data_IF_995250160967
#
_entry.id   IF_995250160967
#
_cell.length_a   1.000
_cell.length_b   1.000
_cell.length_c   1.000
_cell.angle_alpha   90.00
_cell.angle_beta   90.00
_cell.angle_gamma   90.00
#
_symmetry.space_group_name_H-M   'P 1'
#
loop_
_entity.id
_entity.type
_entity.pdbx_description
1 polymer ?
#
# COMPACT_ATOMS: atom_id res chain seq x y z
N UNK A 1 -30.79 51.86 -47.61
CA UNK A 1 -29.75 51.59 -47.75
C UNK A 1 -29.30 51.41 -46.38
N UNK A 2 -28.34 50.15 -46.68
CA UNK A 2 -28.15 49.14 -44.97
C UNK A 2 -27.00 49.72 -44.55
N UNK A 3 -26.83 49.88 -43.18
CA UNK A 3 -25.99 49.82 -42.31
C UNK A 3 -26.26 49.25 -41.20
N UNK A 4 -25.06 48.23 -40.78
CA UNK A 4 -25.38 46.73 -40.42
C UNK A 4 -25.13 47.25 -38.66
N UNK A 5 -24.99 46.01 -37.79
CA UNK A 5 -23.82 45.89 -36.49
C UNK A 5 -24.17 46.68 -35.66
N UNK A 6 -24.75 46.57 -34.25
CA UNK A 6 -24.08 45.19 -33.56
C UNK A 6 -24.61 44.48 -32.47
N UNK A 7 -24.63 43.40 -32.09
CA UNK A 7 -25.80 42.70 -31.17
C UNK A 7 -24.68 42.58 -29.80
N UNK A 8 -25.91 43.12 -28.93
CA UNK A 8 -25.44 42.78 -27.49
C UNK A 8 -26.36 41.87 -26.82
N UNK A 9 -25.55 40.90 -26.80
CA UNK A 9 -26.61 39.59 -26.45
C UNK A 9 -25.55 39.33 -24.68
N UNK A 10 -26.19 39.83 -23.70
CA UNK A 10 -25.68 39.91 -22.08
C UNK A 10 -25.41 38.53 -21.70
N UNK A 11 -24.41 37.73 -22.35
CA UNK A 11 -24.17 36.37 -21.64
C UNK A 11 -23.20 36.41 -20.43
N UNK A 12 -24.79 35.98 -19.31
CA UNK A 12 -24.30 35.59 -18.06
C UNK A 12 -23.18 34.55 -17.90
N UNK A 13 -22.38 34.53 -17.71
CA UNK A 13 -20.95 33.23 -17.64
C UNK A 13 -21.26 33.08 -16.76
N UNK A 14 -22.01 31.91 -16.41
CA UNK A 14 -21.46 31.34 -15.39
C UNK A 14 -20.04 30.59 -14.78
N UNK A 15 -19.60 30.96 -14.09
CA UNK A 15 -18.28 30.68 -13.88
C UNK A 15 -18.10 29.43 -12.88
N UNK A 16 -18.62 27.73 -13.66
CA UNK A 16 -18.44 26.49 -12.60
C UNK A 16 -17.12 26.90 -11.90
N UNK A 17 -16.84 27.60 -10.86
CA UNK A 17 -15.48 26.98 -10.32
C UNK A 17 -15.84 25.85 -9.71
N UNK A 18 -15.51 24.66 -10.35
CA UNK A 18 -14.99 23.53 -9.66
C UNK A 18 -14.25 23.52 -8.68
N UNK A 19 -14.43 22.90 -7.33
CA UNK A 19 -13.30 22.69 -6.54
C UNK A 19 -12.13 21.86 -6.88
N UNK A 20 -11.25 22.37 -7.18
CA UNK A 20 -10.32 22.33 -7.23
C UNK A 20 -9.65 20.96 -5.90
N UNK A 21 -10.29 20.14 -5.79
CA UNK A 21 -9.77 19.52 -4.45
C UNK A 21 -8.52 18.65 -4.63
N UNK A 22 -7.66 20.15 -3.82
CA UNK A 22 -6.17 18.91 -3.89
C UNK A 22 -6.76 17.49 -3.24
N UNK A 23 -6.28 16.86 -3.69
CA UNK A 23 -5.74 15.39 -3.32
C UNK A 23 -4.56 15.94 -1.81
N UNK A 24 -5.07 15.47 -0.91
CA UNK A 24 -4.37 15.24 -0.11
C UNK A 24 -2.72 13.94 -0.20
N UNK A 25 -1.83 14.15 -0.45
CA UNK A 25 -1.16 13.03 -0.35
C UNK A 25 -1.47 12.29 0.70
N UNK A 26 -0.92 10.68 0.09
CA UNK A 26 -1.53 9.93 1.09
C UNK A 26 -0.67 9.47 1.71
N UNK A 27 -1.07 8.78 3.67
CA UNK A 27 -0.38 8.29 3.98
C UNK A 27 0.93 7.71 4.27
N UNK A 28 0.56 6.62 3.02
CA UNK A 28 1.64 5.59 2.80
C UNK A 28 1.52 5.18 1.77
N UNK A 29 2.73 4.30 1.15
CA UNK A 29 3.05 3.96 -0.53
C UNK A 29 2.82 2.90 -0.50
N UNK A 30 1.58 1.78 -1.35
CA UNK A 30 1.20 0.89 -1.29
C UNK A 30 1.77 -0.09 -2.58
N UNK A 31 2.22 0.65 -3.67
CA UNK A 31 2.18 0.48 -5.05
C UNK A 31 1.27 -0.76 -5.42
N UNK A 32 2.16 -2.14 -6.11
CA UNK A 32 1.30 -2.52 -6.62
C UNK A 32 1.17 -4.21 -5.21
N UNK A 33 1.01 -3.74 -4.15
CA UNK A 33 0.65 -5.01 -3.06
C UNK A 33 -0.53 -5.36 -3.05
N UNK A 34 -1.69 -4.38 -3.27
CA UNK A 34 -2.70 -4.97 -3.58
C UNK A 34 -3.06 -6.24 -4.93
N UNK A 35 -2.64 -5.38 -5.61
CA UNK A 35 -2.45 -6.40 -7.33
C UNK A 35 -2.25 -7.45 -7.32
N UNK A 36 -0.67 -7.87 -6.72
CA UNK A 36 0.36 -8.36 -6.64
C UNK A 36 -0.32 -9.69 -5.35
N UNK A 37 -0.63 -9.21 -4.15
CA UNK A 37 -1.72 -9.98 -3.04
C UNK A 37 -2.60 -10.76 -4.12
N UNK A 38 -3.57 -10.09 -4.18
CA UNK A 38 -5.07 -10.52 -4.94
C UNK A 38 -4.47 -11.57 -6.13
N UNK A 39 -3.29 -11.52 -6.92
CA UNK A 39 -3.14 -12.19 -7.82
C UNK A 39 -2.39 -14.03 -7.47
N UNK A 40 -1.48 -13.54 -6.39
CA UNK A 40 -0.96 -14.67 -5.05
C UNK A 40 -2.00 -15.60 -4.68
N UNK A 41 -3.09 -14.34 -4.06
CA UNK A 41 -4.37 -15.65 -3.49
C UNK A 41 -5.10 -16.50 -4.19
N UNK A 42 -5.22 -15.57 -5.67
CA UNK A 42 -5.68 -16.34 -6.52
C UNK A 42 -4.97 -17.53 -7.23
N UNK A 43 -3.88 -17.36 -7.99
CA UNK A 43 -2.74 -18.41 -8.58
C UNK A 43 -1.97 -19.47 -7.53
N UNK A 44 -1.64 -18.94 -6.67
CA UNK A 44 -0.63 -19.50 -5.40
C UNK A 44 0.31 -20.28 -6.21
N UNK A 45 1.33 -19.40 -7.30
CA UNK A 45 2.11 -20.08 -8.42
C UNK A 45 3.65 -19.68 -7.68
N UNK A 46 4.68 -19.85 -8.14
CA UNK A 46 5.73 -19.19 -7.75
C UNK A 46 6.16 -18.01 -8.28
N UNK A 47 5.61 -17.56 -9.52
CA UNK A 47 5.79 -16.62 -10.55
C UNK A 47 4.71 -15.62 -9.44
N UNK A 48 3.57 -15.51 -9.17
CA UNK A 48 2.45 -15.08 -8.21
C UNK A 48 3.12 -14.44 -6.44
N UNK A 49 3.45 -15.35 -5.94
CA UNK A 49 4.58 -15.40 -4.89
C UNK A 49 6.10 -14.40 -5.07
N UNK A 50 6.41 -14.91 -6.31
CA UNK A 50 7.91 -13.61 -6.53
C UNK A 50 7.42 -11.99 -6.91
N UNK A 51 6.29 -12.32 -7.51
CA UNK A 51 5.56 -10.88 -7.80
C UNK A 51 5.11 -10.15 -6.65
N UNK A 52 4.43 -10.90 -5.51
CA UNK A 52 4.00 -10.39 -3.99
C UNK A 52 5.50 -9.42 -3.24
N UNK A 53 6.27 -10.73 -3.20
CA UNK A 53 7.78 -10.55 -2.32
C UNK A 53 8.39 -9.20 -3.00
N UNK A 54 8.41 -9.31 -4.32
CA UNK A 54 9.01 -7.90 -4.85
C UNK A 54 8.23 -6.43 -4.20
N UNK A 55 6.91 -6.85 -4.46
CA UNK A 55 5.71 -5.37 -4.11
C UNK A 55 6.09 -5.38 -2.58
N UNK A 56 6.46 -6.07 -1.78
CA UNK A 56 6.97 -5.75 -0.23
C UNK A 56 7.86 -5.73 -0.02
N UNK A 57 9.26 -5.77 -1.06
CA UNK A 57 10.33 -5.08 -0.62
C UNK A 57 10.47 -3.17 -1.13
N UNK A 58 9.54 -3.25 -2.27
CA UNK A 58 8.99 -2.53 -2.87
C UNK A 58 8.88 -1.25 -1.66
N UNK A 59 7.64 -1.70 -1.14
CA UNK A 59 7.31 -0.76 -0.33
C UNK A 59 8.39 -0.79 0.77
N UNK A 60 8.87 -1.70 1.43
CA UNK A 60 9.93 -1.29 2.65
C UNK A 60 11.07 -0.57 2.04
N UNK A 61 11.33 -0.86 0.86
CA UNK A 61 12.98 0.28 0.42
C UNK A 61 12.54 1.62 0.53
N UNK A 62 11.46 1.41 -0.36
CA UNK A 62 10.54 3.53 -1.03
C UNK A 62 9.47 3.01 -0.23
N UNK A 63 9.45 4.43 0.97
CA UNK A 63 8.35 4.85 1.10
C UNK A 63 8.27 6.41 0.60
N UNK A 64 6.73 6.86 0.14
CA UNK A 64 6.48 8.12 0.09
C UNK A 64 5.33 8.33 0.55
N UNK A 65 4.56 9.85 0.82
CA UNK A 65 3.30 9.59 1.76
C UNK A 65 4.32 10.47 2.96
N UNK A 66 2.89 11.37 3.90
CA UNK A 66 3.06 11.95 4.83
C UNK A 66 3.98 11.25 5.69
N UNK A 67 4.04 10.12 6.57
CA UNK A 67 4.34 8.92 7.54
C UNK A 67 6.13 8.59 6.76
N UNK A 68 6.32 8.94 5.79
CA UNK A 68 7.83 7.90 5.28
C UNK A 68 8.46 6.83 5.98
N UNK A 69 7.37 6.17 6.52
CA UNK A 69 7.36 5.07 7.49
C UNK A 69 6.51 3.96 6.83
N UNK A 70 7.30 2.81 7.17
CA UNK A 70 6.94 1.09 6.20
C UNK A 70 5.08 0.84 6.67
N UNK A 71 4.16 0.92 6.02
CA UNK A 71 2.94 0.59 6.73
C UNK A 71 2.53 -0.48 7.51
N UNK A 72 1.80 0.02 8.93
CA UNK A 72 1.48 -1.14 9.82
C UNK A 72 0.97 -2.58 8.85
N UNK A 73 1.28 -3.53 9.72
CA UNK A 73 1.16 -5.05 8.96
C UNK A 73 1.70 -5.29 7.59
N UNK A 74 2.83 -4.54 7.22
CA UNK A 74 3.47 -5.01 6.08
C UNK A 74 4.82 -6.01 6.37
N UNK A 75 4.94 -5.34 7.81
CA UNK A 75 6.01 -6.70 8.10
C UNK A 75 5.59 -7.38 8.93
N UNK A 76 4.58 -7.59 9.09
CA UNK A 76 3.70 -8.73 9.47
C UNK A 76 3.72 -9.71 8.61
N UNK A 77 3.06 -9.47 7.38
CA UNK A 77 2.29 -9.84 6.59
C UNK A 77 3.21 -10.72 5.88
N UNK A 78 4.60 -9.92 5.58
CA UNK A 78 5.89 -10.14 4.85
C UNK A 78 6.46 -10.81 5.30
N UNK A 79 6.48 -11.07 6.69
CA UNK A 79 7.41 -12.04 7.49
C UNK A 79 6.41 -13.64 7.66
N UNK A 80 5.69 -13.32 7.87
CA UNK A 80 4.65 -14.22 7.73
C UNK A 80 4.83 -15.35 6.45
N UNK A 81 4.76 -14.13 5.54
CA UNK A 81 5.21 -15.11 3.97
C UNK A 81 6.42 -15.90 4.02
N UNK A 82 7.39 -15.42 4.25
CA UNK A 82 9.01 -15.79 4.62
C UNK A 82 8.64 -16.90 4.90
N UNK A 83 8.16 -17.16 6.12
CA UNK A 83 8.35 -18.15 7.10
C UNK A 83 7.57 -19.55 6.40
N UNK A 84 6.73 -19.39 5.37
CA UNK A 84 5.93 -20.21 4.52
C UNK A 84 6.83 -20.40 3.78
N UNK A 85 7.73 -19.65 3.14
CA UNK A 85 8.63 -20.25 1.75
C UNK A 85 9.25 -20.60 2.80
N UNK A 86 9.73 -20.95 3.67
CA UNK A 86 11.29 -21.45 4.41
C UNK A 86 12.27 -21.11 4.90
N UNK A 87 11.71 -19.25 4.70
CA UNK A 87 12.81 -18.50 4.98
C UNK A 87 12.75 -18.12 6.47
N UNK A 88 12.98 -19.14 7.34
CA UNK A 88 12.92 -18.15 8.85
C UNK A 88 13.18 -17.35 9.72
N UNK A 89 14.64 -17.26 8.63
CA UNK A 89 15.61 -16.53 9.60
C UNK A 89 14.89 -14.68 9.21
N UNK A 90 14.94 -14.71 8.09
CA UNK A 90 14.48 -13.63 7.50
C UNK A 90 13.31 -12.99 7.89
N UNK A 91 12.26 -14.03 7.97
CA UNK A 91 10.59 -13.79 8.20
C UNK A 91 10.88 -13.22 9.75
N UNK A 92 11.64 -14.05 10.96
CA UNK A 92 11.58 -13.79 12.16
C UNK A 92 11.95 -11.88 11.85
N UNK A 93 12.63 -11.76 11.38
CA UNK A 93 13.57 -10.17 11.29
C UNK A 93 12.50 -9.26 10.83
N UNK A 94 11.34 -9.71 10.27
CA UNK A 94 10.67 -8.66 9.87
C UNK A 94 9.50 -9.09 10.98
N UNK A 95 8.83 -9.78 11.49
CA UNK A 95 7.91 -9.85 12.03
C UNK A 95 8.32 -9.23 13.52
N UNK A 96 9.92 -9.36 13.71
CA UNK A 96 10.29 -8.19 15.11
C UNK A 96 10.22 -6.80 14.65
N UNK A 97 10.41 -6.19 13.55
CA UNK A 97 10.64 -5.50 13.08
C UNK A 97 9.10 -4.71 13.01
N UNK A 98 8.20 -5.23 12.94
CA UNK A 98 6.69 -4.70 12.71
C UNK A 98 6.70 -4.62 14.51
N UNK A 99 7.23 -5.06 15.31
CA UNK A 99 6.55 -5.12 17.41
C UNK A 99 7.72 -3.39 17.51
N UNK A 100 8.64 -3.43 16.56
CA UNK A 100 8.96 -2.42 16.87
C UNK A 100 8.82 -1.10 16.20
N UNK A 101 7.95 -0.79 15.27
CA UNK A 101 7.30 -0.01 14.62
C UNK A 101 5.74 0.11 14.85
N UNK A 102 5.40 -0.48 15.24
CA UNK A 102 4.48 -1.00 15.79
C UNK A 102 3.89 -2.13 16.98
N UNK A 103 4.35 -1.49 18.21
CA UNK A 103 4.03 -2.13 19.21
C UNK A 103 2.70 -2.52 19.77
N UNK A 104 1.42 -1.94 18.73
CA UNK A 104 0.07 -2.46 19.42
C UNK A 104 0.32 -3.98 18.66
N UNK A 105 0.94 -4.41 17.70
CA UNK A 105 0.69 -6.07 16.59
C UNK A 105 1.29 -6.60 17.83
N UNK A 106 2.28 -6.53 18.75
CA UNK A 106 3.38 -7.33 19.39
C UNK A 106 2.59 -8.27 19.90
N UNK A 107 1.41 -8.29 20.79
CA UNK A 107 0.27 -9.58 21.16
C UNK A 107 -0.28 -10.37 19.89
N UNK A 108 0.09 -9.92 18.89
CA UNK A 108 -0.69 -11.25 17.58
C UNK A 108 0.89 -11.74 17.30
N UNK A 109 1.98 -11.23 17.22
CA UNK A 109 2.97 -11.80 16.52
C UNK A 109 4.17 -12.21 17.32
N UNK A 110 3.89 -11.88 18.29
CA UNK A 110 4.76 -13.13 19.52
C UNK A 110 3.85 -14.22 19.43
N UNK A 111 2.45 -14.57 19.52
CA UNK A 111 1.36 -15.44 19.06
C UNK A 111 1.91 -16.15 17.75
N UNK A 112 1.59 -15.63 16.54
CA UNK A 112 2.32 -16.06 15.25
C UNK A 112 3.79 -16.62 15.37
N UNK A 113 4.32 -16.33 16.00
CA UNK A 113 6.13 -17.07 15.98
C UNK A 113 5.59 -18.03 17.44
N UNK A 114 5.29 -17.97 18.46
CA UNK A 114 5.43 -19.45 19.50
C UNK A 114 4.46 -20.28 18.51
N UNK A 115 3.21 -19.78 17.52
CA UNK A 115 2.25 -21.26 16.75
C UNK A 115 3.03 -22.04 16.01
N UNK A 116 4.53 -21.44 15.18
CA UNK A 116 5.13 -21.70 14.41
C UNK A 116 6.34 -22.08 15.21
N UNK A 117 6.93 -21.98 16.11
CA UNK A 117 7.28 -22.95 16.65
C UNK A 117 7.18 -24.04 17.28
N UNK A 118 6.06 -24.25 18.29
CA UNK A 118 5.47 -25.56 18.46
C UNK A 118 4.61 -26.18 17.43
N UNK A 119 5.15 -25.89 16.09
CA UNK A 119 4.50 -26.86 14.95
C UNK A 119 5.40 -27.31 13.91
N UNK A 120 6.43 -26.90 14.30
CA UNK A 120 7.66 -27.87 13.62
C UNK A 120 8.76 -28.25 14.20
#
# INVERSE_FOLDING_TARGET
MRKTLAAYILGVSVLLAAPATAVAAPLYSWYDYQESAYRYMKKGDSASLSSLIQAYELIIRRQYGQRKAVPPGIYADYGWLLIKDGRMQEGRAMLEKEMELYPESAVLIQRMLRRYENSN
#
